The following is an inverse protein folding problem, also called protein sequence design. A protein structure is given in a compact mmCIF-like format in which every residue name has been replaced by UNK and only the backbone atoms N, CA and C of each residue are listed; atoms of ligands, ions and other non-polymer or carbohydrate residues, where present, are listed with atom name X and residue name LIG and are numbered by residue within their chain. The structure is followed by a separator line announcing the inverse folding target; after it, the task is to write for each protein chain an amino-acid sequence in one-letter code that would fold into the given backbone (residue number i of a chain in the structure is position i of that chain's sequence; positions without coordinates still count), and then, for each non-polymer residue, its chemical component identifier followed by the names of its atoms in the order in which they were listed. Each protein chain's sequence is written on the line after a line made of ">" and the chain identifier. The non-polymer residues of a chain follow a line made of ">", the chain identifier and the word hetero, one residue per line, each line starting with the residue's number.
data_IF_027490888611
#
_entry.id   IF_027490888611
#
_cell.length_a   1.000
_cell.length_b   1.000
_cell.length_c   1.000
_cell.angle_alpha   90.00
_cell.angle_beta   90.00
_cell.angle_gamma   90.00
#
_symmetry.space_group_name_H-M   'P 1'
#
loop_
_entity.id
_entity.type
_entity.pdbx_description
1 polymer ?
#
# COMPACT_ATOMS: atom_id res chain seq x y z
N UNK A 1 -10.85 -4.38 -18.33
CA UNK A 1 -9.44 -5.08 -18.42
C UNK A 1 -9.55 -6.19 -17.57
N UNK A 2 -8.63 -7.39 -17.85
CA UNK A 2 -8.57 -7.99 -17.02
C UNK A 2 -7.93 -7.51 -15.76
N UNK A 3 -8.30 -7.83 -14.50
CA UNK A 3 -7.12 -7.78 -12.92
C UNK A 3 -5.16 -7.87 -13.34
N UNK A 4 -4.67 -6.48 -13.19
CA UNK A 4 -3.40 -6.69 -13.46
C UNK A 4 -2.51 -6.99 -12.10
N UNK A 5 -1.65 -8.16 -11.45
CA UNK A 5 -0.90 -7.97 -10.73
C UNK A 5 0.16 -7.93 -10.70
N UNK A 6 1.59 -6.75 -10.25
CA UNK A 6 2.63 -6.58 -10.38
C UNK A 6 3.51 -6.28 -8.75
N UNK A 7 4.68 -6.61 -8.72
CA UNK A 7 5.57 -6.16 -7.44
C UNK A 7 6.65 -5.49 -7.56
N UNK A 8 6.70 -4.58 -6.61
CA UNK A 8 7.95 -4.34 -5.99
C UNK A 8 8.56 -4.39 -4.95
N UNK A 9 9.90 -4.24 -4.86
CA UNK A 9 10.58 -5.12 -3.87
C UNK A 9 11.80 -3.90 -3.28
N UNK A 10 11.89 -2.99 -2.19
CA UNK A 10 12.92 -2.46 -1.53
C UNK A 10 13.36 -3.30 -0.48
N UNK A 11 15.26 -3.06 -0.22
CA UNK A 11 15.58 -4.35 1.04
C UNK A 11 16.75 -3.07 1.32
N UNK A 12 16.48 -2.92 2.69
CA UNK A 12 17.80 -2.23 3.23
C UNK A 12 17.73 -2.55 5.00
N UNK A 13 19.05 -2.81 5.33
CA UNK A 13 19.03 -3.17 7.03
C UNK A 13 19.40 -4.21 7.25
N UNK A 14 19.21 -5.38 6.07
CA UNK A 14 18.68 -6.44 6.56
C UNK A 14 17.67 -7.01 6.27
N UNK A 15 17.00 -6.76 5.41
CA UNK A 15 15.13 -7.05 5.34
C UNK A 15 14.16 -6.49 4.44
N UNK A 16 13.67 -7.21 3.73
CA UNK A 16 12.78 -6.12 2.58
C UNK A 16 11.53 -5.69 2.79
N UNK A 17 10.78 -4.64 2.07
CA UNK A 17 9.53 -4.58 2.07
C UNK A 17 8.83 -5.27 0.37
N UNK A 18 7.86 -5.79 0.62
CA UNK A 18 7.56 -6.50 -1.10
C UNK A 18 5.95 -5.79 -0.94
N UNK A 19 5.52 -4.70 -2.25
CA UNK A 19 4.71 -4.24 -2.26
C UNK A 19 4.04 -4.83 -3.67
N UNK A 20 2.70 -5.58 -3.15
CA UNK A 20 2.17 -6.54 -4.14
C UNK A 20 1.00 -5.32 -4.86
N UNK A 21 0.52 -4.70 -5.56
CA UNK A 21 0.17 -3.92 -6.59
C UNK A 21 -1.13 -5.21 -7.34
N UNK A 22 -2.38 -4.59 -6.75
CA UNK A 22 -3.73 -5.74 -7.93
C UNK A 22 -4.44 -4.25 -8.38
N UNK A 23 -4.38 -4.10 -9.33
CA UNK A 23 -5.27 -3.64 -10.28
C UNK A 23 -6.51 -4.10 -10.87
N UNK A 24 -7.41 -3.73 -9.59
CA UNK A 24 -9.03 -4.12 -10.59
C UNK A 24 -9.89 -2.63 -10.79
N UNK A 25 -9.76 -3.00 -12.33
CA UNK A 25 -10.13 -1.99 -13.11
C UNK A 25 -9.54 -0.80 -13.25
N UNK A 26 -10.43 0.15 -12.48
CA UNK A 26 -9.25 1.88 -12.35
C UNK A 26 -9.13 1.75 -10.60
N UNK A 27 -9.25 0.83 -10.21
CA UNK A 27 -9.07 0.75 -8.88
C UNK A 27 -7.64 0.32 -8.45
N UNK A 28 -6.92 0.26 -7.13
CA UNK A 28 -5.93 -0.51 -6.72
C UNK A 28 -5.84 -1.27 -4.93
N UNK A 29 -5.50 -2.53 -5.25
CA UNK A 29 -5.58 -3.19 -3.86
C UNK A 29 -3.61 -3.56 -3.58
N UNK A 30 -3.70 -2.71 -2.71
CA UNK A 30 -2.09 -2.88 -2.69
C UNK A 30 -2.17 -3.98 -0.97
N UNK A 31 -1.01 -4.30 -1.06
CA UNK A 31 -0.27 -5.22 0.23
C UNK A 31 1.19 -4.91 0.09
N UNK A 32 1.48 -4.59 1.44
CA UNK A 32 2.96 -4.55 1.42
C UNK A 32 3.10 -5.25 3.19
N UNK A 33 4.22 -6.17 2.57
CA UNK A 33 4.77 -6.95 3.43
C UNK A 33 5.99 -7.28 3.61
N UNK A 34 6.76 -7.31 4.58
CA UNK A 34 7.64 -8.39 4.67
C UNK A 34 8.79 -8.41 6.28
N UNK A 35 9.93 -8.70 6.07
CA UNK A 35 10.57 -9.51 7.07
C UNK A 35 10.15 -11.29 7.25
N UNK A 36 10.17 -11.67 8.82
CA UNK A 36 9.86 -13.47 8.66
C UNK A 36 8.66 -13.74 8.66
N UNK A 37 7.70 -12.88 9.38
CA UNK A 37 6.77 -13.20 9.78
C UNK A 37 5.00 -11.96 9.40
N UNK A 38 5.44 -12.01 8.29
CA UNK A 38 4.32 -10.99 7.60
C UNK A 38 2.71 -11.27 8.24
N UNK A 39 1.88 -10.35 8.16
CA UNK A 39 0.59 -10.07 9.06
C UNK A 39 -0.07 -9.43 8.16
N UNK A 40 -1.39 -8.78 8.82
CA UNK A 40 -2.37 -7.98 8.64
C UNK A 40 -2.26 -6.79 9.64
N UNK A 41 -1.52 -5.90 9.24
CA UNK A 41 -1.56 -4.83 10.72
C UNK A 41 -2.36 -4.27 11.07
N UNK A 42 -2.67 -3.50 9.45
CA UNK A 42 -3.18 -1.99 9.30
C UNK A 42 -3.89 -2.01 7.75
N UNK A 43 -5.02 -1.38 7.40
CA UNK A 43 -5.79 -0.78 6.40
C UNK A 43 -5.57 0.73 6.20
N UNK A 44 -5.18 0.96 5.10
CA UNK A 44 -5.24 2.42 4.82
C UNK A 44 -5.84 2.54 3.13
N UNK A 45 -7.00 3.81 3.70
CA UNK A 45 -8.10 3.64 2.15
C UNK A 45 -7.89 4.98 2.14
N UNK A 46 -7.91 5.37 0.47
CA UNK A 46 -7.86 6.43 -0.42
C UNK A 46 -8.66 6.27 -1.38
N UNK A 47 -9.16 7.54 -1.41
CA UNK A 47 -10.20 8.25 -2.95
C UNK A 47 -9.65 9.78 -3.29
N UNK A 48 -9.68 10.20 -4.44
CA UNK A 48 -10.01 11.47 -5.01
C UNK A 48 -10.66 12.06 -4.03
N UNK A 49 -10.51 13.21 -3.28
CA UNK A 49 -11.43 14.28 -2.85
C UNK A 49 -11.68 13.67 -1.08
N UNK A 50 -11.06 12.66 -1.08
CA UNK A 50 -11.69 12.04 0.34
C UNK A 50 -10.08 12.21 1.53
N UNK A 51 -10.41 12.41 2.49
CA UNK A 51 -9.67 12.23 3.34
C UNK A 51 -8.41 10.67 3.97
N UNK A 52 -7.19 10.62 3.83
CA UNK A 52 -6.98 9.27 4.20
C UNK A 52 -7.81 8.66 5.75
N UNK A 53 -7.75 7.70 5.54
CA UNK A 53 -8.16 6.87 6.72
C UNK A 53 -7.53 5.34 6.99
N UNK A 54 -6.97 5.54 8.14
CA UNK A 54 -6.23 4.24 8.23
C UNK A 54 -7.08 3.41 9.80
N UNK A 55 -7.10 2.14 9.67
CA UNK A 55 -7.47 1.26 11.13
C UNK A 55 -6.44 0.48 11.24
N UNK A 56 -5.81 0.51 12.10
CA UNK A 56 -4.71 -0.71 12.90
C UNK A 56 -4.97 -1.29 14.10
N UNK A 57 -5.03 -2.75 13.30
CA UNK A 57 -5.83 -3.77 13.98
C UNK A 57 -4.91 -4.14 15.50
N UNK A 58 -5.53 -5.01 16.38
CA UNK A 58 -4.78 -5.38 17.74
C UNK A 58 -3.55 -6.33 17.38
N UNK A 59 -2.29 -5.54 18.20
CA UNK A 59 -1.14 -6.77 18.23
C UNK A 59 -0.88 -7.29 19.89
N UNK A 60 -1.09 -8.51 19.60
CA UNK A 60 -1.24 -9.60 20.88
C UNK A 60 -0.71 -8.95 22.01
N UNK A 61 0.98 -8.05 21.55
CA UNK A 61 1.79 -7.99 22.41
C UNK A 61 2.15 -7.02 22.49
N UNK A 62 1.55 -5.57 21.45
CA UNK A 62 2.01 -4.38 21.54
C UNK A 62 0.77 -3.06 21.77
N UNK A 63 -0.38 -3.56 21.84
CA UNK A 63 -1.41 -2.92 21.53
C UNK A 63 -2.36 -3.13 20.23
N UNK A 64 -1.82 -1.73 19.59
CA UNK A 64 -1.74 -1.97 17.74
C UNK A 64 -0.45 -1.80 17.05
N UNK A 65 -0.38 -2.20 16.36
CA UNK A 65 -0.11 -2.95 15.22
C UNK A 65 0.57 -1.38 14.37
N UNK A 66 1.86 -1.27 14.01
CA UNK A 66 2.45 0.16 13.65
C UNK A 66 2.48 0.55 12.24
N UNK A 67 2.20 -0.23 11.37
CA UNK A 67 2.54 -0.34 9.96
C UNK A 67 1.99 0.65 9.32
N UNK A 68 1.05 1.69 10.07
CA UNK A 68 0.51 2.55 9.73
C UNK A 68 1.55 3.61 9.22
N UNK A 69 2.50 3.85 9.46
CA UNK A 69 3.96 4.46 9.43
C UNK A 69 3.95 3.93 7.51
N UNK A 70 4.04 2.69 7.12
CA UNK A 70 4.03 1.99 5.72
C UNK A 70 2.92 2.72 5.14
N UNK A 71 2.14 2.34 5.32
CA UNK A 71 0.73 2.59 4.36
C UNK A 71 0.27 4.29 3.80
N UNK A 72 0.51 4.90 5.13
CA UNK A 72 0.77 6.57 5.12
C UNK A 72 1.53 7.37 4.59
N UNK A 73 2.86 6.74 4.40
CA UNK A 73 3.91 7.10 3.38
C UNK A 73 3.55 7.15 2.09
N UNK A 74 3.16 5.71 1.45
CA UNK A 74 2.58 5.14 0.52
C UNK A 74 1.56 6.29 0.07
N UNK A 75 0.60 6.60 0.92
CA UNK A 75 -0.62 7.00 0.83
C UNK A 75 -0.07 8.43 0.23
N UNK A 76 0.80 9.21 0.86
CA UNK A 76 0.64 10.64 0.71
C UNK A 76 1.69 10.87 -0.81
N UNK A 77 2.61 9.91 -1.11
CA UNK A 77 2.88 9.78 -2.09
C UNK A 77 2.51 9.40 -3.42
N UNK A 78 1.24 8.41 -3.32
CA UNK A 78 0.31 8.26 -4.76
C UNK A 78 -1.14 8.91 -5.03
N UNK A 79 -1.37 9.54 -4.06
CA UNK A 79 -2.29 10.50 -3.79
C UNK A 79 -2.97 11.37 -4.60
N UNK A 80 -1.86 12.35 -5.19
CA UNK A 80 -1.94 13.13 -5.83
C UNK A 80 -2.16 12.52 -7.54
N UNK A 81 -1.68 11.10 -7.73
CA UNK A 81 -2.41 10.59 -9.12
C UNK A 81 -3.15 9.55 -8.97
N UNK A 82 -3.82 9.59 -7.72
CA UNK A 82 -5.33 8.39 -7.86
C UNK A 82 -6.04 8.83 -8.38
N UNK A 83 -6.68 8.80 -9.27
CA UNK A 83 -7.87 8.73 -10.48
C UNK A 83 -9.36 8.06 -9.46
N UNK A 84 -8.80 7.06 -8.61
CA UNK A 84 -10.21 5.88 -7.84
C UNK A 84 -9.78 5.49 -6.87
N UNK A 85 -10.12 4.52 -6.12
CA UNK A 85 -10.33 4.33 -4.72
C UNK A 85 -8.89 3.08 -4.80
N UNK A 86 -8.12 3.60 -3.69
CA UNK A 86 -7.33 2.46 -3.54
C UNK A 86 -7.24 2.26 -1.64
N UNK A 87 -6.77 0.83 -1.71
CA UNK A 87 -6.83 0.29 -0.40
C UNK A 87 -5.38 -0.21 -0.47
N UNK A 88 -4.70 -0.12 0.86
CA UNK A 88 -3.34 -0.66 1.43
C UNK A 88 -3.31 -1.15 2.49
N UNK A 89 -3.04 -2.41 2.61
CA UNK A 89 -2.83 -3.44 3.82
C UNK A 89 -1.89 -3.67 4.01
N UNK A 90 -0.76 -3.29 4.95
CA UNK A 90 0.44 -3.45 5.54
C UNK A 90 0.50 -4.23 6.79
N UNK A 91 1.04 -5.47 6.77
CA UNK A 91 1.76 -5.93 8.40
C UNK A 91 3.50 -6.85 7.53
N UNK A 92 4.33 -6.28 8.46
CA UNK A 92 5.65 -6.80 8.43
C UNK A 92 6.38 -6.68 10.21
N UNK A 93 6.50 -8.56 10.20
CA UNK A 93 7.35 -8.51 11.40
C UNK A 93 8.88 -9.15 11.11
N UNK A 94 9.68 -8.32 11.63
CA UNK A 94 11.15 -9.10 12.11
C UNK A 94 11.92 -9.79 13.18
N UNK A 95 12.22 -10.82 13.23
CA UNK A 95 12.33 -10.82 14.86
C UNK A 95 13.44 -10.25 14.99
N UNK A 96 13.55 -10.02 16.20
CA UNK A 96 14.17 -9.61 16.88
C UNK A 96 14.97 -7.69 16.36
N UNK A 97 13.57 -7.21 15.64
CA UNK A 97 14.06 -6.11 14.79
C UNK A 97 14.97 -4.87 15.52
N UNK A 98 15.76 -4.72 15.07
CA UNK A 98 16.77 -3.61 15.67
C UNK A 98 16.83 -1.75 15.49
N UNK A 99 16.97 -1.16 16.03
CA UNK A 99 16.73 0.84 16.26
C UNK A 99 17.13 0.95 14.54
N UNK A 100 18.01 0.04 14.18
CA UNK A 100 18.57 0.44 12.48
C UNK A 100 17.64 -0.02 11.61
N UNK A 101 16.93 -1.15 11.85
CA UNK A 101 16.06 -2.01 10.77
C UNK A 101 14.86 -0.94 11.15
N UNK A 102 14.25 -0.57 12.37
CA UNK A 102 12.91 0.36 12.43
C UNK A 102 12.98 1.77 11.76
N UNK A 103 14.40 2.25 11.64
CA UNK A 103 14.83 3.32 11.02
C UNK A 103 14.99 3.32 9.36
N UNK A 104 14.72 2.17 8.95
CA UNK A 104 14.92 1.77 7.35
C UNK A 104 13.45 1.50 6.94
N UNK A 105 12.30 1.23 7.96
CA UNK A 105 11.50 1.37 7.10
C UNK A 105 10.25 2.38 6.79
N UNK A 106 10.57 3.89 7.36
CA UNK A 106 10.31 4.82 6.53
C UNK A 106 10.90 4.90 5.08
N UNK A 107 12.12 5.38 5.05
CA UNK A 107 12.81 5.39 3.51
C UNK A 107 12.42 4.31 2.37
N UNK A 108 12.09 3.30 3.07
CA UNK A 108 11.99 1.86 2.46
C UNK A 108 10.67 1.94 1.42
N UNK A 109 9.37 2.64 2.73
CA UNK A 109 8.23 2.48 2.36
C UNK A 109 8.37 3.87 1.31
N UNK A 110 8.81 4.99 1.53
CA UNK A 110 9.29 6.27 0.14
C UNK A 110 9.45 6.14 -0.70
N UNK A 111 10.67 5.07 -1.03
CA UNK A 111 10.84 4.27 -2.57
C UNK A 111 9.76 3.53 -3.10
N UNK A 112 9.22 2.51 -2.18
CA UNK A 112 8.19 1.84 -2.46
C UNK A 112 7.38 2.73 -3.46
N UNK A 113 6.15 3.63 -2.48
CA UNK A 113 5.42 5.11 -2.70
C UNK A 113 5.89 5.52 -3.93
N UNK A 114 7.39 5.78 -4.31
CA UNK A 114 8.03 6.69 -5.58
C UNK A 114 7.63 6.03 -6.57
N UNK A 115 8.53 4.58 -6.45
CA UNK A 115 8.63 3.29 -7.59
C UNK A 115 6.42 3.25 -7.95
N UNK A 116 5.53 3.16 -7.30
CA UNK A 116 4.31 2.82 -7.49
C UNK A 116 4.21 4.38 -8.29
N UNK A 117 4.41 5.77 -7.55
CA UNK A 117 4.27 6.36 -8.32
C UNK A 117 4.44 7.20 -9.91
N UNK A 118 6.15 6.30 -10.35
CA UNK A 118 6.02 6.82 -11.14
C UNK A 118 5.70 5.29 -12.47
N UNK A 119 4.99 4.25 -11.69
CA UNK A 119 4.09 3.23 -12.42
C UNK A 119 2.79 4.05 -13.00
N UNK A 120 2.25 4.40 -11.78
CA UNK A 120 0.93 5.16 -12.36
C UNK A 120 0.97 6.22 -13.26
N UNK A 121 1.72 7.29 -13.14
CA UNK A 121 2.22 8.00 -14.23
C UNK A 121 2.51 7.27 -15.83
N UNK A 122 3.22 6.53 -15.89
CA UNK A 122 3.44 5.70 -17.25
C UNK A 122 2.09 4.97 -17.45
N UNK A 123 1.04 4.74 -17.06
CA UNK A 123 -0.03 3.92 -17.36
C UNK A 123 -1.12 4.15 -16.42
N UNK A 124 -1.46 5.61 -17.51
CA UNK A 124 -2.58 6.50 -17.32
C UNK A 124 -3.83 5.30 -17.14
N UNK A 125 -4.96 5.76 -16.46
CA UNK A 125 -6.02 5.15 -16.37
C UNK A 125 -6.97 4.93 -17.48
N UNK A 126 -7.02 4.26 -18.31
CA UNK A 126 -7.86 3.82 -19.75
C UNK A 126 -9.17 3.00 -19.97
N UNK A 127 -9.95 2.92 -18.93
CA UNK A 127 -11.37 2.11 -18.12
C UNK A 127 -12.89 2.74 -18.95
N UNK A 128 -13.20 1.93 -19.75
CA UNK A 128 -14.17 2.20 -20.01
C UNK A 128 -15.02 2.68 -19.20
N UNK A 129 -15.92 3.74 -18.81
CA UNK A 129 -16.87 3.77 -17.79
C UNK A 129 -18.01 2.36 -18.13
N UNK A 130 -18.43 2.36 -16.59
CA UNK A 130 -19.83 1.15 -16.83
C UNK A 130 -21.11 1.94 -17.37
N UNK A 131 -21.98 0.84 -17.99
CA UNK A 131 -23.11 1.05 -18.89
C UNK A 131 -23.86 0.89 -17.72
N UNK A 132 -24.50 1.66 -16.95
CA UNK A 132 -25.77 1.45 -16.38
C UNK A 132 -26.89 1.89 -17.32
N UNK A 133 -28.09 0.40 -16.98
CA UNK A 133 -29.87 0.45 -17.08
C UNK A 133 -30.26 0.24 -16.19
N UNK A 134 -31.09 1.55 -15.52
CA UNK A 134 -31.77 1.64 -14.27
C UNK A 134 -32.83 0.78 -14.40
N UNK A 135 -32.90 -0.21 -13.95
CA UNK A 135 -34.72 -0.61 -14.17
C UNK A 135 -35.68 0.11 -13.24
N UNK A 136 -36.57 0.06 -14.96
CA UNK A 136 -37.73 0.34 -14.64
C UNK A 136 -38.69 0.03 -13.34
#
# INVERSE_FOLDING_TARGET
>A
MPEKTFKFTVAQSGYSLDMLVRQIGPDLLISVTGGTNPHIGVVTTLAPGLKTQTVRFLSPHEGFHKEDLITERIATKISPSLTRNCVITAGVHVNYITKKQIAAAGPMSDKLGEQLLLWLKSHPENTSKPIYKHPE
#
